data_IF_428255130920
#
_entry.id   IF_428255130920
#
_cell.length_a   1.000
_cell.length_b   1.000
_cell.length_c   1.000
_cell.angle_alpha   90.00
_cell.angle_beta   90.00
_cell.angle_gamma   90.00
#
_symmetry.space_group_name_H-M   'P 1'
#
loop_
_entity.id
_entity.type
_entity.pdbx_description
1 polymer ?
#
# COMPACT_ATOMS: atom_id res chain seq x y z
N UNK A 1 -4.56 4.77 -4.21
CA UNK A 1 -4.73 3.51 -5.38
C UNK A 1 -3.11 3.82 -6.30
N UNK A 2 -2.94 4.70 -6.98
CA UNK A 2 -2.00 4.64 -7.39
C UNK A 2 -0.69 4.12 -6.93
N UNK A 3 0.52 4.05 -7.24
CA UNK A 3 1.75 3.56 -7.29
C UNK A 3 2.17 4.65 -6.06
N UNK A 4 3.09 4.24 -5.18
CA UNK A 4 4.47 5.15 -4.76
C UNK A 4 5.69 5.33 -5.54
N UNK A 5 6.42 6.42 -6.01
CA UNK A 5 7.42 5.93 -6.75
C UNK A 5 8.55 7.31 -6.04
N UNK A 6 10.03 6.73 -5.66
CA UNK A 6 10.35 7.16 -4.88
C UNK A 6 11.28 8.10 -5.88
N UNK A 7 11.92 9.56 -5.09
CA UNK A 7 12.72 10.68 -5.91
C UNK A 7 13.99 9.88 -6.68
N UNK A 8 14.41 8.77 -6.68
CA UNK A 8 15.40 8.08 -6.92
C UNK A 8 14.87 7.70 -8.63
N UNK A 9 13.49 7.50 -8.33
CA UNK A 9 13.13 6.51 -9.89
C UNK A 9 12.02 7.60 -10.86
N UNK A 10 12.32 8.80 -10.36
CA UNK A 10 11.11 9.89 -11.03
C UNK A 10 11.83 10.38 -12.01
N UNK A 11 13.15 10.71 -12.73
CA UNK A 11 14.21 10.90 -13.47
C UNK A 11 14.10 9.79 -14.98
N UNK A 12 14.12 8.05 -14.12
CA UNK A 12 14.22 7.25 -15.19
C UNK A 12 12.45 7.07 -15.27
N UNK A 13 11.21 7.64 -15.58
CA UNK A 13 10.27 7.80 -16.01
C UNK A 13 9.80 8.77 -16.80
N UNK A 14 9.76 8.42 -18.30
CA UNK A 14 8.59 9.18 -18.97
C UNK A 14 7.13 8.56 -18.46
N UNK A 15 6.27 9.89 -18.66
CA UNK A 15 4.67 9.65 -18.45
C UNK A 15 4.10 8.82 -19.64
N UNK A 16 3.73 7.77 -19.45
CA UNK A 16 3.36 6.71 -20.09
C UNK A 16 3.02 6.00 -19.38
N UNK A 17 2.10 4.83 -19.79
CA UNK A 17 1.32 4.09 -19.09
C UNK A 17 1.94 2.39 -19.00
N UNK A 18 2.50 2.10 -19.90
CA UNK A 18 3.43 1.31 -20.13
C UNK A 18 4.73 1.13 -19.31
N UNK A 19 5.43 2.44 -19.95
CA UNK A 19 6.82 2.82 -18.78
C UNK A 19 6.41 2.67 -17.09
N UNK A 20 5.31 3.20 -16.76
CA UNK A 20 4.61 2.94 -15.61
C UNK A 20 4.95 1.75 -15.17
N UNK A 21 3.77 1.04 -16.14
CA UNK A 21 3.46 -0.86 -15.40
C UNK A 21 5.08 -1.60 -15.32
N UNK A 22 5.53 -1.38 -16.21
CA UNK A 22 6.89 -2.34 -16.79
C UNK A 22 8.11 -2.05 -15.06
N UNK A 23 7.65 -0.63 -14.74
CA UNK A 23 8.41 -0.66 -13.33
C UNK A 23 7.52 -0.92 -11.87
N UNK A 24 6.33 -1.26 -12.45
CA UNK A 24 5.45 -2.13 -11.30
C UNK A 24 4.86 -0.82 -10.66
N UNK A 25 4.73 0.56 -11.08
CA UNK A 25 4.17 1.47 -10.43
C UNK A 25 2.79 1.76 -11.36
N UNK A 26 2.05 2.79 -11.41
CA UNK A 26 0.55 3.08 -12.11
C UNK A 26 0.64 4.70 -11.87
N UNK A 27 -0.12 4.77 -12.84
CA UNK A 27 0.03 6.33 -13.93
C UNK A 27 -1.39 6.60 -12.89
N UNK A 28 -2.49 5.71 -13.49
CA UNK A 28 -4.08 5.94 -13.06
C UNK A 28 -4.35 7.69 -13.81
N UNK A 29 -5.16 8.34 -13.32
CA UNK A 29 -5.41 9.65 -14.19
C UNK A 29 -4.33 11.03 -14.07
N UNK A 30 -3.18 9.96 -13.87
CA UNK A 30 -1.61 11.16 -13.90
C UNK A 30 -1.76 12.85 -12.86
N UNK A 31 -2.76 11.76 -11.47
CA UNK A 31 -2.32 13.19 -10.33
C UNK A 31 -1.46 12.80 -9.81
N UNK A 32 -0.98 14.19 -9.41
CA UNK A 32 0.58 13.49 -8.70
C UNK A 32 0.46 14.46 -7.62
N UNK A 33 0.46 13.06 -6.36
CA UNK A 33 0.48 13.88 -4.76
C UNK A 33 1.71 13.63 -3.99
N UNK A 34 2.61 15.10 -3.62
CA UNK A 34 3.77 15.07 -3.10
C UNK A 34 4.05 14.33 -1.91
N UNK A 35 4.40 12.92 -1.35
CA UNK A 35 4.55 12.77 0.23
C UNK A 35 5.76 13.41 0.78
N UNK A 36 5.51 14.43 1.97
CA UNK A 36 6.66 14.84 2.60
C UNK A 36 7.23 14.22 3.53
N UNK A 37 8.89 14.74 3.36
CA UNK A 37 10.01 13.71 4.05
C UNK A 37 9.97 13.06 5.08
N UNK A 38 9.01 13.90 5.97
CA UNK A 38 8.97 13.76 7.52
C UNK A 38 7.60 13.18 7.92
N UNK A 39 6.79 12.60 6.99
CA UNK A 39 5.74 12.11 7.01
C UNK A 39 6.04 10.55 6.54
N UNK A 40 5.60 9.36 7.83
CA UNK A 40 5.86 8.75 8.25
C UNK A 40 5.06 7.43 7.28
N UNK A 41 6.02 6.83 6.42
CA UNK A 41 5.68 5.84 5.53
C UNK A 41 4.33 4.79 6.35
N UNK A 42 5.03 4.70 7.46
CA UNK A 42 4.08 3.37 8.19
C UNK A 42 2.25 3.92 8.33
N UNK A 43 2.49 5.34 8.30
CA UNK A 43 1.59 6.49 8.55
C UNK A 43 0.61 6.38 7.33
N UNK A 44 1.49 6.03 6.39
CA UNK A 44 0.75 6.35 4.66
C UNK A 44 0.29 4.89 4.44
N UNK A 45 0.87 3.77 4.95
CA UNK A 45 -0.03 2.48 4.59
C UNK A 45 -1.25 2.32 5.67
N UNK A 46 -0.84 3.08 6.86
CA UNK A 46 -2.31 2.59 7.81
C UNK A 46 -3.57 3.75 6.91
N UNK A 47 -3.30 4.63 6.60
CA UNK A 47 -4.34 5.52 6.01
C UNK A 47 -4.93 4.43 4.36
N UNK A 48 -4.25 4.25 3.59
CA UNK A 48 -4.58 3.32 2.28
C UNK A 48 -5.25 1.91 3.29
N UNK A 49 -5.08 1.55 4.18
CA UNK A 49 -5.85 0.40 4.35
C UNK A 49 -7.04 0.77 5.27
N UNK A 50 -7.45 2.10 5.92
CA UNK A 50 -8.41 2.54 6.53
C UNK A 50 -9.00 3.29 5.99
N UNK A 51 -8.92 4.22 4.49
CA UNK A 51 -9.67 4.23 3.11
C UNK A 51 -10.20 3.35 2.58
N UNK A 52 -9.23 1.90 2.49
CA UNK A 52 -10.18 0.90 1.51
C UNK A 52 -11.01 0.21 2.41
N UNK A 53 -10.56 -0.18 3.96
CA UNK A 53 -11.96 -0.30 4.40
C UNK A 53 -13.44 0.50 4.46
N UNK A 54 -12.95 2.08 4.67
CA UNK A 54 -14.11 2.88 4.81
C UNK A 54 -15.06 2.75 3.09
N UNK A 55 -14.24 2.76 2.35
CA UNK A 55 -14.57 2.59 1.08
C UNK A 55 -15.38 1.50 -0.03
N UNK A 56 -15.00 0.48 0.80
CA UNK A 56 -15.03 -0.80 0.31
C UNK A 56 -16.35 -1.10 0.45
N UNK A 57 -17.21 -1.63 -0.81
CA UNK A 57 -18.61 -1.46 -1.46
C UNK A 57 -19.25 -3.17 -0.88
N UNK A 58 -17.90 -3.86 0.00
CA UNK A 58 -18.01 -4.85 0.70
C UNK A 58 -18.62 -6.10 0.08
N UNK A 59 -18.51 -6.30 -1.33
CA UNK A 59 -19.11 -7.58 -2.56
C UNK A 59 -18.02 -8.83 -2.15
N UNK A 60 -16.66 -8.21 -1.96
CA UNK A 60 -15.52 -9.30 -2.13
C UNK A 60 -15.09 -9.67 -1.00
N UNK A 61 -15.00 -10.46 0.17
CA UNK A 61 -14.32 -10.96 1.31
C UNK A 61 -12.93 -10.12 1.19
N UNK A 62 -11.99 -10.74 0.31
CA UNK A 62 -10.47 -9.87 0.03
C UNK A 62 -10.82 -8.49 0.65
N UNK A 63 -11.77 -7.79 -0.40
CA UNK A 63 -11.93 -6.61 -0.49
C UNK A 63 -12.55 -5.62 1.13
N UNK A 64 -13.51 -6.50 1.54
CA UNK A 64 -14.21 -6.24 2.90
C UNK A 64 -13.59 -6.64 4.08
N UNK A 65 -12.77 -7.27 4.27
CA UNK A 65 -12.44 -8.58 5.40
C UNK A 65 -10.93 -7.99 5.37
N UNK A 66 -10.18 -8.25 4.48
CA UNK A 66 -9.08 -7.87 4.61
C UNK A 66 -8.08 -6.22 4.87
N UNK A 67 -9.26 -5.27 4.02
CA UNK A 67 -9.00 -3.99 4.36
C UNK A 67 -9.12 -3.86 6.03
N UNK A 68 -9.98 -4.13 6.42
CA UNK A 68 -10.36 -4.05 7.32
C UNK A 68 -9.08 -4.71 8.33
N UNK A 69 -8.43 -5.50 8.32
CA UNK A 69 -7.42 -6.98 8.57
C UNK A 69 -6.25 -5.89 8.71
N UNK A 70 -5.56 -5.22 7.47
CA UNK A 70 -4.78 -4.52 7.31
C UNK A 70 -4.75 -3.07 8.07
N UNK A 71 -6.57 -2.67 8.12
CA UNK A 71 -6.15 -1.18 9.28
C UNK A 71 -5.66 -1.32 10.43
N UNK A 72 -6.46 -2.62 11.18
CA UNK A 72 -6.39 -3.32 12.47
C UNK A 72 -4.41 -3.69 12.81
N UNK A 73 -4.15 -4.53 11.49
CA UNK A 73 -2.65 -4.29 11.90
C UNK A 73 -2.11 -3.29 11.79
N UNK A 74 -2.08 -2.28 11.24
CA UNK A 74 -1.63 -1.00 11.08
C UNK A 74 -1.74 0.32 12.43
N UNK A 75 -3.24 -0.15 13.24
CA UNK A 75 -3.90 0.50 14.50
C UNK A 75 -3.07 -0.55 15.20
N UNK A 76 -2.30 -1.24 15.45
CA UNK A 76 -1.83 -2.26 16.55
C UNK A 76 -0.38 -1.61 16.27
N UNK A 77 0.57 -1.25 15.62
CA UNK A 77 1.40 -0.65 15.38
C UNK A 77 1.46 1.03 15.88
N UNK A 78 0.84 1.46 15.47
CA UNK A 78 0.55 3.27 16.06
C UNK A 78 0.10 3.07 17.63
N UNK A 79 -0.26 2.10 17.98
CA UNK A 79 -0.67 2.03 19.76
C UNK A 79 0.30 1.28 20.36
N UNK A 80 1.40 0.93 19.39
CA UNK A 80 2.56 -0.03 20.00
C UNK A 80 1.97 -1.02 20.77
N UNK A 81 1.46 -1.86 20.36
CA UNK A 81 0.82 -3.13 20.94
C UNK A 81 1.59 -4.35 20.58
N UNK A 82 1.51 -4.18 18.79
CA UNK A 82 2.20 -5.15 18.35
C UNK A 82 3.27 -4.75 17.14
N UNK A 83 3.87 -5.54 16.57
CA UNK A 83 4.76 -5.05 15.60
C UNK A 83 4.17 -5.85 14.28
N UNK A 84 4.43 -5.39 12.91
CA UNK A 84 3.67 -6.17 11.48
C UNK A 84 4.92 -7.65 11.41
N UNK A 85 3.67 -8.36 11.07
CA UNK A 85 4.39 -9.48 11.11
C UNK A 85 4.29 -9.95 9.40
N UNK A 86 5.52 -9.74 8.95
CA UNK A 86 5.64 -9.43 6.65
C UNK A 86 5.03 -10.27 6.52
N UNK A 87 4.94 -11.75 7.00
CA UNK A 87 4.73 -12.77 6.07
C UNK A 87 3.07 -12.79 6.28
N UNK A 88 2.30 -12.20 7.15
CA UNK A 88 0.82 -12.63 7.33
C UNK A 88 0.22 -11.07 6.26
N UNK A 89 1.12 -9.71 6.23
CA UNK A 89 1.08 -8.67 5.02
C UNK A 89 1.19 -9.19 4.28
N UNK A 90 2.33 -9.70 3.80
CA UNK A 90 2.61 -10.25 1.96
C UNK A 90 1.21 -11.02 1.88
N UNK A 91 1.06 -12.04 2.81
CA UNK A 91 -0.05 -12.72 2.43
C UNK A 91 -1.99 -12.55 2.03
N UNK A 92 -2.08 -11.16 3.21
CA UNK A 92 -2.94 -10.31 3.17
C UNK A 92 -3.29 -9.62 2.12
N UNK A 93 -1.80 -8.90 1.52
CA UNK A 93 -1.46 -7.70 0.02
C UNK A 93 -1.68 -8.89 -1.35
N UNK A 94 -1.33 -10.01 -0.92
CA UNK A 94 -0.95 -10.94 -2.41
C UNK A 94 -3.00 -11.65 -2.54
N UNK A 95 -3.38 -11.77 -1.79
CA UNK A 95 -4.52 -12.17 -1.00
C UNK A 95 -5.79 -10.93 -1.58
N UNK A 96 -5.66 -9.72 -1.63
CA UNK A 96 -6.33 -8.82 -1.88
C UNK A 96 -6.33 -8.46 -3.42
N UNK A 97 -4.88 -8.33 -4.10
CA UNK A 97 -4.64 -8.37 -5.39
C UNK A 97 -5.09 -9.28 -6.04
N UNK A 98 -5.32 -10.81 -5.69
CA UNK A 98 -5.92 -11.89 -6.71
C UNK A 98 -6.95 -11.94 -6.16
N UNK A 99 -8.09 -11.50 -5.27
CA UNK A 99 -9.20 -11.68 -4.73
C UNK A 99 -10.37 -11.01 -4.64
N UNK A 100 -9.98 -9.60 -4.86
CA UNK A 100 -10.69 -8.36 -5.21
C UNK A 100 -11.30 -8.65 -6.64
N UNK A 101 -12.70 -8.35 -6.81
CA UNK A 101 -13.99 -8.14 -8.07
C UNK A 101 -13.37 -6.52 -8.71
N UNK A 102 -12.83 -5.82 -7.58
CA UNK A 102 -12.44 -4.40 -8.39
C UNK A 102 -11.43 -3.94 -8.12
N UNK A 103 -10.94 -2.91 -8.99
CA UNK A 103 -10.08 -2.25 -8.62
C UNK A 103 -9.01 -1.36 -7.20
N UNK A 104 -10.69 -0.80 -6.78
CA UNK A 104 -10.05 0.03 -5.11
C UNK A 104 -10.01 -0.83 -4.02
N UNK A 105 -10.19 -2.12 -3.60
CA UNK A 105 -9.38 -3.20 -2.89
C UNK A 105 -8.33 -3.84 -3.40
N UNK A 106 -7.97 -4.21 -4.71
CA UNK A 106 -7.52 -4.86 -5.61
C UNK A 106 -6.30 -3.89 -5.94
N UNK A 107 -5.86 -2.70 -5.85
CA UNK A 107 -4.80 -1.64 -6.52
C UNK A 107 -4.30 -1.41 -5.14
N UNK A 108 -4.65 -1.78 -4.09
CA UNK A 108 -4.19 -1.41 -2.59
C UNK A 108 -2.95 -1.65 -2.43
N UNK A 109 -2.75 -3.13 -2.92
CA UNK A 109 -1.04 -4.10 -2.76
C UNK A 109 -0.29 -2.96 -3.26
N UNK A 110 -0.47 -2.35 -4.95
CA UNK A 110 0.56 -1.90 -5.71
C UNK A 110 1.38 -0.78 -5.15
N UNK A 111 0.92 0.05 -4.37
CA UNK A 111 1.26 1.48 -3.17
C UNK A 111 1.77 0.82 -2.15
N UNK A 112 1.88 -0.18 -1.17
CA UNK A 112 2.09 -1.00 -0.06
C UNK A 112 3.30 -1.88 -0.89
N UNK A 113 3.42 -2.52 -1.56
CA UNK A 113 4.47 -3.12 -2.30
C UNK A 113 5.81 -2.45 -2.85
N UNK A 114 5.22 -0.82 -3.08
CA UNK A 114 6.74 -0.06 -3.45
C UNK A 114 7.11 0.52 -2.20
N UNK A 115 5.95 0.78 -1.54
CA UNK A 115 6.67 1.45 0.05
C UNK A 115 7.82 0.39 0.98
N UNK A 116 7.35 -0.93 0.62
CA UNK A 116 8.13 -1.85 1.49
C UNK A 116 9.26 -2.48 0.36
N UNK A 117 9.28 -1.80 -0.81
CA UNK A 117 10.09 -2.35 -1.60
C UNK A 117 11.15 -1.14 -1.52
N UNK A 118 11.22 0.12 -1.78
CA UNK A 118 11.87 0.99 -1.82
C UNK A 118 11.84 2.24 0.04
N UNK A 119 11.52 1.86 1.06
CA UNK A 119 11.15 2.80 2.18
C UNK A 119 11.19 1.65 3.59
N UNK A 120 11.80 0.28 2.67
CA UNK A 120 11.29 -0.88 4.04
C UNK A 120 12.81 0.05 5.40
N UNK A 121 13.52 0.67 4.94
CA UNK A 121 14.36 1.36 6.20
C UNK A 121 13.63 2.06 7.02
N UNK A 122 12.51 2.85 6.68
CA UNK A 122 11.95 3.82 7.61
C UNK A 122 11.29 2.47 8.52
N UNK A 123 9.98 1.41 8.34
CA UNK A 123 9.85 1.17 8.79
C UNK A 123 10.28 0.14 9.42
N UNK A 124 11.71 -0.41 9.83
CA UNK A 124 12.92 -1.37 10.26
C UNK A 124 11.98 -1.62 12.00
N UNK A 125 11.53 -0.35 12.64
CA UNK A 125 11.25 -0.68 13.84
C UNK A 125 10.02 -0.97 14.38
N UNK A 126 8.65 -1.06 12.83
CA UNK A 126 7.77 -1.05 13.14
C UNK A 126 7.21 -3.03 12.88
N UNK A 127 8.24 -3.21 12.40
CA UNK A 127 8.32 -4.76 11.58
C UNK A 127 8.77 -6.18 12.51
N UNK A 128 7.99 -6.88 12.40
CA UNK A 128 8.77 -8.36 13.18
C UNK A 128 9.28 -8.91 11.71
N UNK A 129 10.90 -9.32 12.28
CA UNK A 129 10.79 -11.05 11.10
C UNK A 129 9.88 -12.08 10.87
#
# INVERSE_FOLDING_TARGET
LGGVVPLSEIDNLNLDFQEFSAKGFMLGHASVVSIPKDFPMVEYIHHLFEFSAEESCGKCFPGRLGSYRGKEMFDQVKNKTAKIPMQLLNDLLKTMQKGCLCALCGAIPTPINNILKYFSSEMKNDISA
#
